data_IF_998176992762
#
_entry.id   IF_998176992762
#
_cell.length_a   1.000
_cell.length_b   1.000
_cell.length_c   1.000
_cell.angle_alpha   90.00
_cell.angle_beta   90.00
_cell.angle_gamma   90.00
#
_symmetry.space_group_name_H-M   'P 1'
#
loop_
_entity.id
_entity.type
_entity.pdbx_description
1 polymer ?
#
# COMPACT_ATOMS: atom_id res chain seq x y z
N UNK A 1 -11.24 5.50 3.40
CA UNK A 1 -11.40 4.06 2.68
C UNK A 1 -11.64 2.54 3.47
N UNK A 2 -12.20 1.67 2.85
CA UNK A 2 -12.25 0.51 3.25
C UNK A 2 -11.23 -0.28 3.04
N UNK A 3 -10.46 -1.36 3.31
CA UNK A 3 -9.12 -1.59 3.31
C UNK A 3 -9.16 -3.36 3.59
N UNK A 4 -8.91 -4.19 2.48
CA UNK A 4 -8.34 -5.24 2.70
C UNK A 4 -6.86 -5.95 2.07
N UNK A 5 -6.78 -7.05 2.78
CA UNK A 5 -5.71 -7.44 3.12
C UNK A 5 -5.72 -9.21 3.05
N UNK A 6 -4.83 -9.51 2.39
CA UNK A 6 -4.60 -10.86 1.93
C UNK A 6 -4.08 -11.65 3.58
N UNK A 7 -4.31 -12.60 3.54
CA UNK A 7 -3.59 -13.23 4.74
C UNK A 7 -2.29 -13.92 4.46
N UNK A 8 -1.99 -13.69 2.99
CA UNK A 8 -0.02 -13.99 3.13
C UNK A 8 0.58 -12.75 3.58
N UNK A 9 -0.02 -11.40 3.54
CA UNK A 9 0.76 -10.52 3.93
C UNK A 9 0.64 -10.39 5.24
N UNK A 10 -0.35 -10.78 5.89
CA UNK A 10 -0.40 -10.62 7.54
C UNK A 10 0.90 -11.71 8.10
N UNK A 11 0.74 -12.74 7.44
CA UNK A 11 2.05 -13.49 7.53
C UNK A 11 3.46 -12.79 7.62
N UNK A 12 3.48 -12.21 6.52
CA UNK A 12 4.91 -11.37 6.28
C UNK A 12 5.23 -10.28 7.55
N UNK A 13 4.12 -9.48 7.78
CA UNK A 13 3.91 -8.40 8.68
C UNK A 13 4.31 -9.33 10.50
N UNK A 14 3.72 -10.21 10.59
CA UNK A 14 4.01 -11.40 11.74
C UNK A 14 6.06 -11.47 11.94
N UNK A 15 6.34 -11.94 10.69
CA UNK A 15 7.73 -12.21 10.96
C UNK A 15 8.56 -10.87 10.79
N UNK A 16 8.07 -9.77 9.96
CA UNK A 16 9.21 -8.47 10.17
C UNK A 16 8.01 -7.24 10.82
N UNK A 17 8.63 -7.24 12.32
CA UNK A 17 8.01 -6.29 13.39
C UNK A 17 7.79 -4.78 12.58
N UNK A 18 8.88 -4.49 12.15
CA UNK A 18 9.38 -2.72 11.39
C UNK A 18 8.04 -2.83 10.47
N UNK A 19 8.00 -3.88 9.53
CA UNK A 19 6.70 -3.29 8.83
C UNK A 19 5.15 -3.64 9.03
N UNK A 20 4.84 -4.32 9.93
CA UNK A 20 4.08 -4.57 10.62
C UNK A 20 3.74 -3.10 11.02
N UNK A 21 4.48 -2.28 11.93
CA UNK A 21 4.22 -0.94 12.51
C UNK A 21 4.02 -0.26 11.45
N UNK A 22 4.97 -0.26 10.13
CA UNK A 22 4.64 0.78 9.26
C UNK A 22 3.54 0.55 8.40
N UNK A 23 2.92 -0.85 8.40
CA UNK A 23 1.57 -1.08 7.11
C UNK A 23 0.65 -0.32 8.57
N UNK A 24 0.63 -0.54 9.98
CA UNK A 24 -0.54 -0.26 10.87
C UNK A 24 -0.36 1.32 10.71
N UNK A 25 0.27 1.91 10.51
CA UNK A 25 0.82 3.50 10.55
C UNK A 25 0.08 4.08 9.11
N UNK A 26 -0.11 3.01 8.19
CA UNK A 26 -0.38 3.45 6.63
C UNK A 26 -2.14 3.17 6.78
N UNK A 27 -2.10 2.12 6.82
CA UNK A 27 -4.14 1.46 7.63
C UNK A 27 -4.64 2.96 8.48
N UNK A 28 -4.17 3.65 9.27
CA UNK A 28 -4.64 4.66 10.45
C UNK A 28 -4.93 6.02 9.35
N UNK A 29 -3.99 6.14 8.67
CA UNK A 29 -4.06 6.91 7.75
C UNK A 29 -5.15 6.65 6.88
N UNK A 30 -5.10 5.83 5.66
CA UNK A 30 -5.82 5.40 4.87
C UNK A 30 -7.53 5.39 5.20
N UNK A 31 -7.87 4.64 6.48
CA UNK A 31 -9.11 4.36 7.36
C UNK A 31 -9.65 6.08 6.90
N UNK A 32 -8.96 6.36 7.67
CA UNK A 32 -9.61 8.29 7.88
C UNK A 32 -9.71 9.34 6.13
N UNK A 33 -9.21 8.55 4.96
CA UNK A 33 -8.99 9.17 4.43
C UNK A 33 -10.57 9.06 3.09
N UNK A 34 -10.92 10.10 2.64
CA UNK A 34 -11.49 10.10 1.52
C UNK A 34 -11.55 10.52 0.05
N UNK A 35 -10.38 9.16 -0.67
CA UNK A 35 -9.82 10.18 -1.89
C UNK A 35 -11.21 9.73 -2.59
N UNK A 36 -10.84 10.48 -3.88
CA UNK A 36 -11.49 10.57 -4.98
C UNK A 36 -10.63 10.66 -6.54
N UNK A 37 -9.46 10.63 -5.93
CA UNK A 37 -8.47 10.40 -7.22
C UNK A 37 -7.28 10.16 -7.12
N UNK A 38 -6.42 9.80 -7.67
CA UNK A 38 -4.73 10.20 -7.54
C UNK A 38 -4.11 11.15 -6.83
N UNK A 39 -4.73 12.29 -7.08
CA UNK A 39 -3.94 13.88 -6.43
C UNK A 39 -4.51 13.64 -5.54
N UNK A 40 -5.28 13.08 -4.88
CA UNK A 40 -6.09 13.20 -3.48
C UNK A 40 -4.73 12.14 -2.75
N UNK A 41 -4.70 10.69 -3.42
CA UNK A 41 -3.46 10.42 -2.84
C UNK A 41 -2.11 10.50 -2.57
N UNK A 42 -1.51 11.70 -3.30
CA UNK A 42 -0.39 12.03 -3.28
C UNK A 42 -0.32 13.42 -2.48
N UNK A 43 -1.64 14.08 -2.06
CA UNK A 43 -1.57 15.13 -0.62
C UNK A 43 -1.10 14.42 0.62
N UNK A 44 -1.92 13.17 1.04
CA UNK A 44 -1.78 12.51 1.66
C UNK A 44 -0.48 11.40 1.73
N UNK A 45 -0.24 11.61 1.07
CA UNK A 45 1.73 10.81 0.87
C UNK A 45 2.51 10.74 -0.32
N UNK A 46 3.40 12.09 0.05
CA UNK A 46 4.03 12.76 -1.17
C UNK A 46 5.04 11.90 -1.74
N UNK A 47 5.11 10.82 -1.53
CA UNK A 47 6.26 9.67 -1.92
C UNK A 47 5.34 8.35 -3.04
N UNK A 48 3.94 8.81 -2.83
CA UNK A 48 3.85 7.65 -3.61
C UNK A 48 3.62 8.10 -5.22
N UNK A 49 3.57 6.66 -5.77
CA UNK A 49 3.53 6.17 -7.59
C UNK A 49 2.79 5.43 -7.73
N UNK A 50 2.12 6.28 -8.98
CA UNK A 50 1.03 5.33 -9.81
C UNK A 50 1.93 4.82 -10.56
N UNK A 51 0.83 3.25 -10.91
CA UNK A 51 2.16 2.40 -11.96
C UNK A 51 1.17 1.79 -12.56
N UNK A 52 -0.39 2.81 -13.19
CA UNK A 52 -0.68 1.73 -13.70
C UNK A 52 -2.01 0.50 -13.41
N UNK A 53 -2.88 0.04 -13.75
CA UNK A 53 -4.33 -0.47 -13.19
C UNK A 53 -4.94 -0.45 -11.91
N UNK A 54 -4.73 1.01 -11.52
CA UNK A 54 -5.42 1.40 -10.47
C UNK A 54 -4.38 1.05 -9.59
N UNK A 55 -3.13 1.00 -9.32
CA UNK A 55 -2.43 0.58 -8.95
C UNK A 55 -1.77 1.71 -8.11
N UNK A 56 -1.21 1.70 -6.98
CA UNK A 56 -0.38 2.82 -6.75
C UNK A 56 0.76 1.95 -5.57
N UNK A 57 2.04 2.23 -5.64
CA UNK A 57 2.80 1.56 -4.81
C UNK A 57 3.50 3.22 -3.80
N UNK A 58 3.30 2.84 -2.32
CA UNK A 58 3.91 3.67 -1.13
C UNK A 58 4.64 3.03 -0.76
N UNK A 59 5.92 3.84 -0.62
CA UNK A 59 7.26 3.91 0.33
C UNK A 59 7.01 3.41 1.99
N UNK A 60 7.33 2.47 2.63
CA UNK A 60 6.70 2.30 4.20
C UNK A 60 8.16 2.43 4.85
N UNK A 61 8.02 2.70 6.14
CA UNK A 61 9.24 3.44 6.84
C UNK A 61 10.30 3.67 6.25
N UNK A 62 10.30 4.99 5.29
CA UNK A 62 11.13 5.65 4.41
C UNK A 62 11.39 4.92 3.15
N UNK A 63 12.42 4.29 2.56
CA UNK A 63 12.14 3.42 1.85
C UNK A 63 12.61 2.31 1.87
N UNK A 64 12.52 1.75 3.47
CA UNK A 64 13.00 -0.01 3.52
C UNK A 64 11.93 -1.31 3.26
N UNK A 65 10.48 -0.74 3.20
CA UNK A 65 9.47 -1.39 2.61
C UNK A 65 8.98 -1.14 1.69
N UNK A 66 7.95 -1.50 0.28
CA UNK A 66 6.96 -1.11 -0.55
C UNK A 66 5.63 -1.50 -0.09
N UNK A 67 4.53 -1.15 -0.34
CA UNK A 67 2.91 -1.53 -0.05
C UNK A 67 3.00 -1.79 -1.80
N UNK A 68 1.78 -2.24 -2.36
CA UNK A 68 1.28 -2.24 -3.46
C UNK A 68 -0.49 -2.45 -3.36
N UNK A 69 -1.17 -1.24 -3.54
CA UNK A 69 -2.08 -1.05 -3.52
C UNK A 69 -3.12 -1.17 -4.44
N UNK A 70 -4.07 -1.81 -5.12
CA UNK A 70 -5.57 -1.02 -5.39
C UNK A 70 -6.25 -0.51 -4.93
N UNK A 71 -6.26 0.58 -5.67
CA UNK A 71 -7.90 1.69 -5.10
C UNK A 71 -8.44 2.00 -6.23
N UNK A 72 -9.45 1.82 -5.74
CA UNK A 72 -10.97 1.97 -6.03
C UNK A 72 -12.00 3.50 -5.85
N UNK A 73 -11.70 4.34 -6.17
CA UNK A 73 -12.17 5.61 -5.76
C UNK A 73 -13.58 5.80 -5.65
N UNK A 74 -14.45 5.23 -6.57
CA UNK A 74 -15.85 5.07 -7.36
C UNK A 74 -16.52 4.80 -5.42
N UNK A 75 -16.25 3.82 -5.14
CA UNK A 75 -16.88 2.67 -4.28
C UNK A 75 -15.43 2.66 -2.57
N UNK A 76 -14.49 3.64 -2.37
CA UNK A 76 -14.03 3.91 -1.35
C UNK A 76 -13.20 2.42 -0.78
N UNK A 77 -12.27 2.03 -1.55
CA UNK A 77 -11.73 0.47 -1.76
C UNK A 77 -10.27 0.77 -1.85
N UNK A 78 -9.60 0.00 -0.78
CA UNK A 78 -8.02 0.00 -0.77
C UNK A 78 -8.15 -1.37 -0.55
N UNK A 79 -7.19 -2.30 -2.14
CA UNK A 79 -7.01 -3.56 -1.87
C UNK A 79 -5.36 -3.81 -1.37
N UNK A 80 -4.84 -4.26 -0.70
CA UNK A 80 -3.95 -4.52 -0.60
C UNK A 80 -2.90 -5.64 -1.61
N UNK A 81 -2.10 -5.85 -2.00
CA UNK A 81 -2.28 -6.23 -2.97
C UNK A 81 -0.31 -7.19 -2.65
N UNK A 82 0.46 -6.32 -1.95
CA UNK A 82 1.52 -6.71 -2.01
C UNK A 82 2.53 -5.51 -0.45
N UNK A 83 3.39 -6.33 0.38
CA UNK A 83 4.28 -5.67 1.19
C UNK A 83 5.20 -6.40 1.43
N UNK A 84 6.64 -5.75 1.23
CA UNK A 84 7.76 -6.25 1.26
C UNK A 84 8.67 -5.32 1.00
N UNK A 85 10.22 -5.66 1.03
CA UNK A 85 11.41 -5.13 0.84
C UNK A 85 11.58 -4.32 -0.01
N UNK A 86 12.27 -3.25 -0.22
CA UNK A 86 12.80 -3.11 -1.77
C UNK A 86 13.27 -3.93 -2.19
N UNK A 87 14.01 -4.81 -2.35
CA UNK A 87 14.81 -5.60 -2.76
C UNK A 87 13.82 -6.83 -3.16
N UNK A 88 12.61 -7.29 -2.20
CA UNK A 88 11.46 -7.87 -2.24
C UNK A 88 10.15 -7.42 -4.23
N UNK A 89 10.20 -5.97 -3.93
CA UNK A 89 9.49 -5.28 -4.53
C UNK A 89 10.15 -5.25 -6.07
N UNK A 90 11.47 -5.16 -6.09
CA UNK A 90 12.27 -5.34 -7.37
C UNK A 90 12.17 -6.47 -8.44
N UNK A 91 11.72 -8.13 -7.18
CA UNK A 91 11.88 -9.31 -8.01
C UNK A 91 10.12 -9.42 -8.46
N UNK A 92 8.84 -8.78 -8.12
CA UNK A 92 7.70 -8.82 -8.82
C UNK A 92 7.26 -7.84 -9.78
N UNK A 93 6.29 -8.74 -10.42
CA UNK A 93 5.49 -7.72 -11.29
C UNK A 93 4.35 -7.15 -10.61
N UNK A 94 5.26 -5.94 -10.23
CA UNK A 94 3.57 -4.59 -9.63
C UNK A 94 2.16 -4.65 -9.81
N UNK A 95 2.28 -5.17 -11.81
CA UNK A 95 1.14 -4.84 -12.39
C UNK A 95 0.17 -6.25 -12.25
N UNK A 96 1.01 -7.33 -12.03
CA UNK A 96 -0.29 -8.16 -12.02
C UNK A 96 0.19 -9.00 -10.36
N UNK A 97 0.78 -8.20 -9.33
CA UNK A 97 0.55 -9.29 -7.59
C UNK A 97 -0.72 -8.59 -7.00
#
# INVERSE_FOLDING_TARGET
MRIFTQQALAAYCREFPDARVALQNWKVIVKRSKWKSFADVKKTFRTVDYIGKQRCVFNLKGNDFRLVAVIKYTIGFAYIRFVGSHEEYERIDCLTV
#
